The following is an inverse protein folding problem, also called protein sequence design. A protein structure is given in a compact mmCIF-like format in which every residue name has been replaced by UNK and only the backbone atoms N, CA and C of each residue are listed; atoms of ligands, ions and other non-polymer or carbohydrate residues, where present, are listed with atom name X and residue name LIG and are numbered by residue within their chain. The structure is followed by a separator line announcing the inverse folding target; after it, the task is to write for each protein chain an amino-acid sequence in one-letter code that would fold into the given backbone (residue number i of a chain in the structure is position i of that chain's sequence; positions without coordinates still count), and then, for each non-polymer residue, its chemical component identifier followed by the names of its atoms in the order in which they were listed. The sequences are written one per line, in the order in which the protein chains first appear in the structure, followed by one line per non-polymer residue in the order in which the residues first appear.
data_IF_525788851607
#
_entry.id   IF_525788851607
#
_cell.length_a   1.000
_cell.length_b   1.000
_cell.length_c   1.000
_cell.angle_alpha   90.00
_cell.angle_beta   90.00
_cell.angle_gamma   90.00
#
_symmetry.space_group_name_H-M   'P 1'
#
loop_
_entity.id
_entity.type
_entity.pdbx_description
1 polymer ?
#
# COMPACT_ATOMS: atom_id res chain seq x y z
N UNK A 1 -21.38 -40.96 2.87
CA UNK A 1 -22.04 -39.60 3.78
C UNK A 1 -20.28 -39.46 4.35
N UNK A 2 -19.61 -40.28 4.59
CA UNK A 2 -18.36 -39.64 5.63
C UNK A 2 -17.26 -39.16 4.84
N UNK A 3 -17.20 -39.28 3.36
CA UNK A 3 -16.44 -38.60 2.58
C UNK A 3 -17.01 -36.81 2.92
N UNK A 4 -18.03 -36.79 2.37
CA UNK A 4 -18.40 -35.53 1.85
C UNK A 4 -18.96 -34.92 3.41
N UNK A 5 -19.13 -34.99 4.01
CA UNK A 5 -18.29 -34.96 5.88
C UNK A 5 -16.97 -34.02 6.32
N UNK A 6 -15.93 -34.97 5.90
CA UNK A 6 -14.52 -34.90 5.61
C UNK A 6 -14.52 -33.91 4.81
N UNK A 7 -14.56 -33.64 3.85
CA UNK A 7 -14.55 -32.67 2.34
C UNK A 7 -15.27 -31.42 3.34
N UNK A 8 -16.14 -30.98 3.61
CA UNK A 8 -17.18 -30.11 4.09
C UNK A 8 -16.10 -29.40 5.01
N UNK A 9 -15.28 -30.25 5.98
CA UNK A 9 -14.94 -30.21 7.17
C UNK A 9 -13.23 -28.96 6.86
N UNK A 10 -12.90 -30.02 5.61
CA UNK A 10 -11.65 -29.52 5.39
C UNK A 10 -11.87 -28.38 4.68
N UNK A 11 -12.99 -28.15 3.68
CA UNK A 11 -13.10 -26.57 3.11
C UNK A 11 -13.26 -26.00 4.02
N UNK A 12 -14.42 -25.82 5.26
CA UNK A 12 -14.28 -25.12 6.09
C UNK A 12 -13.11 -24.48 6.76
N UNK A 13 -12.33 -25.47 6.86
CA UNK A 13 -11.04 -25.20 7.47
C UNK A 13 -10.28 -24.20 7.09
N UNK A 14 -9.84 -24.63 5.65
CA UNK A 14 -8.94 -23.98 4.30
C UNK A 14 -9.91 -22.32 4.37
N UNK A 15 -11.27 -22.30 4.57
CA UNK A 15 -11.71 -20.93 4.39
C UNK A 15 -11.17 -20.36 5.46
N UNK A 16 -11.16 -20.87 6.71
CA UNK A 16 -11.22 -19.54 8.25
C UNK A 16 -9.87 -19.68 8.26
N UNK A 17 -9.33 -20.67 7.78
CA UNK A 17 -7.69 -20.35 7.93
C UNK A 17 -6.88 -19.02 6.86
N UNK A 18 -7.48 -19.22 5.44
CA UNK A 18 -7.38 -17.93 4.25
C UNK A 18 -8.00 -16.62 4.83
N UNK A 19 -8.93 -16.65 5.40
CA UNK A 19 -9.89 -15.47 5.91
C UNK A 19 -8.91 -14.87 7.12
N UNK A 20 -8.18 -16.00 8.44
CA UNK A 20 -8.23 -15.41 9.61
C UNK A 20 -6.39 -14.90 8.85
N UNK A 21 -5.40 -15.45 8.34
CA UNK A 21 -4.41 -15.26 7.68
C UNK A 21 -3.60 -13.71 7.77
N UNK A 22 -4.73 -12.98 6.88
CA UNK A 22 -4.86 -11.56 6.26
C UNK A 22 -4.76 -10.80 7.54
N UNK A 23 -5.67 -10.94 8.63
CA UNK A 23 -5.70 -9.47 9.65
C UNK A 23 -4.60 -10.39 10.45
N UNK A 24 -4.30 -11.31 10.87
CA UNK A 24 -3.15 -11.60 11.92
C UNK A 24 -1.95 -11.57 11.15
N UNK A 25 -1.58 -11.61 9.71
CA UNK A 25 -0.23 -10.57 9.30
C UNK A 25 -0.78 -8.99 9.69
N UNK A 26 -1.66 -8.45 9.48
CA UNK A 26 -1.29 -7.17 10.13
C UNK A 26 -1.43 -6.77 10.79
N UNK A 27 -2.25 -7.41 11.89
CA UNK A 27 -1.88 -7.49 13.54
C UNK A 27 -0.27 -7.58 13.84
N UNK A 28 0.78 -8.66 13.17
CA UNK A 28 1.93 -8.85 13.28
C UNK A 28 2.77 -8.24 12.84
N UNK A 29 2.43 -7.67 11.64
CA UNK A 29 3.33 -6.35 10.97
C UNK A 29 3.27 -5.18 12.54
N UNK A 30 2.20 -4.50 12.55
CA UNK A 30 1.60 -3.80 13.60
C UNK A 30 2.58 -4.07 14.98
N UNK A 31 2.30 -5.34 15.52
CA UNK A 31 3.51 -5.75 16.67
C UNK A 31 5.07 -5.20 16.45
N UNK A 32 5.59 -6.25 15.19
CA UNK A 32 6.36 -5.76 15.22
C UNK A 32 7.46 -4.48 14.71
N UNK A 33 6.70 -3.46 13.76
CA UNK A 33 7.03 -2.05 13.67
C UNK A 33 6.94 -1.10 14.82
N UNK A 34 5.91 -1.33 15.60
CA UNK A 34 5.93 -0.92 17.23
C UNK A 34 6.72 -1.63 17.91
N UNK A 35 7.65 -2.90 17.91
CA UNK A 35 8.85 -3.12 18.39
C UNK A 35 9.66 -2.16 18.26
N UNK A 36 10.05 -2.43 16.94
CA UNK A 36 11.20 -1.53 16.52
C UNK A 36 11.17 0.01 16.61
N UNK A 37 10.14 0.33 16.42
CA UNK A 37 9.82 1.69 16.45
C UNK A 37 10.47 1.93 18.56
N UNK A 38 9.94 1.29 19.53
CA UNK A 38 10.60 1.53 20.72
C UNK A 38 12.08 1.15 20.51
N UNK A 39 12.24 0.19 19.97
CA UNK A 39 13.94 0.22 20.46
C UNK A 39 14.63 1.23 19.91
N UNK A 40 14.39 2.46 18.56
CA UNK A 40 14.64 3.22 18.09
C UNK A 40 14.51 4.56 18.76
N UNK A 41 13.63 4.58 19.86
CA UNK A 41 13.35 5.65 19.90
C UNK A 41 12.19 6.98 19.39
N UNK A 42 11.86 5.99 18.54
CA UNK A 42 10.70 6.57 17.40
C UNK A 42 9.03 6.65 17.59
N UNK A 43 8.54 7.49 16.87
CA UNK A 43 6.89 7.89 17.14
C UNK A 43 6.62 6.87 15.77
N UNK A 44 5.72 5.54 15.29
CA UNK A 44 5.65 5.80 13.89
C UNK A 44 4.69 6.63 13.89
N UNK A 45 3.71 7.65 14.14
CA UNK A 45 2.76 8.70 13.40
C UNK A 45 3.50 9.51 13.40
N UNK A 46 4.57 10.05 13.66
CA UNK A 46 5.72 11.17 12.97
C UNK A 46 6.68 10.88 12.14
N UNK A 47 6.57 9.38 11.24
CA UNK A 47 7.65 9.19 10.70
C UNK A 47 7.09 10.24 9.19
N UNK A 48 8.02 10.75 8.89
CA UNK A 48 7.76 11.55 7.50
C UNK A 48 8.23 10.62 5.96
N UNK A 49 7.48 10.55 5.19
CA UNK A 49 7.45 9.54 3.98
C UNK A 49 7.50 10.71 2.69
N UNK A 50 8.38 10.19 1.90
CA UNK A 50 8.33 10.66 0.06
C UNK A 50 7.46 9.90 -0.64
N UNK A 51 6.77 10.32 -1.35
CA UNK A 51 6.10 9.99 -2.46
C UNK A 51 6.93 10.09 -4.05
N UNK A 52 8.10 10.88 -4.06
CA UNK A 52 8.67 10.51 -5.21
C UNK A 52 8.77 9.38 -6.23
N UNK A 53 8.99 8.27 -5.60
CA UNK A 53 9.27 7.18 -6.44
C UNK A 53 7.86 6.82 -6.68
N UNK A 54 6.69 7.09 -6.88
CA UNK A 54 5.47 6.73 -7.59
C UNK A 54 5.45 6.21 -8.99
N UNK A 55 5.54 4.89 -9.69
CA UNK A 55 5.27 5.15 -11.00
C UNK A 55 4.36 4.43 -11.76
N UNK A 56 4.13 6.07 -12.70
CA UNK A 56 2.36 6.26 -13.22
C UNK A 56 2.31 5.19 -14.63
N UNK A 57 1.95 4.50 -14.42
CA UNK A 57 1.62 3.49 -15.38
C UNK A 57 1.21 3.67 -16.78
N UNK A 58 0.52 5.28 -16.79
CA UNK A 58 -0.41 5.69 -18.32
C UNK A 58 0.71 6.77 -18.38
N UNK A 59 0.88 7.00 -19.66
CA UNK A 59 1.36 8.07 -20.24
C UNK A 59 0.31 9.87 -19.80
N UNK A 60 0.52 10.09 -18.97
CA UNK A 60 -0.03 11.55 -18.77
C UNK A 60 -1.81 11.21 -18.44
N UNK A 61 -2.19 12.50 -17.83
CA UNK A 61 -3.84 13.02 -18.33
C UNK A 61 -4.67 13.12 -19.04
N UNK A 62 -3.56 13.58 -20.24
CA UNK A 62 -3.75 14.36 -21.77
C UNK A 62 -4.29 12.98 -22.97
N UNK A 63 -4.13 12.07 -22.68
CA UNK A 63 -4.69 10.53 -23.25
C UNK A 63 -6.03 10.53 -22.48
N UNK A 64 -6.68 10.75 -22.01
CA UNK A 64 -7.83 10.08 -21.04
C UNK A 64 -8.50 10.91 -20.54
N UNK A 65 -9.48 11.57 -21.11
CA UNK A 65 -10.63 12.51 -20.67
C UNK A 65 -11.63 12.38 -19.17
N UNK A 66 -11.72 10.94 -19.21
CA UNK A 66 -11.94 10.29 -18.24
C UNK A 66 -11.20 10.80 -16.19
N UNK A 67 -9.72 10.78 -16.80
CA UNK A 67 -9.05 11.35 -15.44
C UNK A 67 -9.37 12.81 -15.55
N UNK A 68 -9.12 13.42 -16.62
CA UNK A 68 -9.38 14.93 -16.28
C UNK A 68 -10.95 15.30 -15.47
N UNK A 69 -11.69 14.49 -15.52
CA UNK A 69 -13.05 14.71 -14.90
C UNK A 69 -13.44 13.90 -13.83
N UNK A 70 -12.45 12.75 -13.30
CA UNK A 70 -12.52 12.17 -12.19
C UNK A 70 -12.04 12.87 -10.61
N UNK A 71 -13.34 12.67 -10.03
CA UNK A 71 -13.21 13.01 -8.41
C UNK A 71 -12.36 12.20 -7.53
N UNK A 72 -12.06 12.95 -6.34
CA UNK A 72 -11.32 12.09 -5.30
C UNK A 72 -12.04 10.75 -4.99
N UNK A 73 -13.22 10.64 -5.19
CA UNK A 73 -13.79 9.63 -4.65
C UNK A 73 -13.64 8.37 -6.22
N UNK A 74 -13.73 8.71 -6.99
CA UNK A 74 -13.29 7.61 -7.98
C UNK A 74 -11.52 7.20 -7.95
N UNK A 75 -11.10 7.59 -6.94
CA UNK A 75 -9.41 7.24 -7.17
C UNK A 75 -10.01 6.00 -5.59
N UNK A 76 -9.22 4.60 -5.78
CA UNK A 76 -9.22 3.69 -5.29
C UNK A 76 -7.73 3.43 -5.24
N UNK A 77 -7.62 2.65 -3.31
CA UNK A 77 -6.22 2.14 -3.34
C UNK A 77 -6.09 0.82 -3.06
N UNK A 78 -5.34 0.01 -3.52
CA UNK A 78 -5.53 -1.11 -3.45
C UNK A 78 -4.39 -1.84 -2.70
N UNK A 79 -4.23 -2.41 -1.77
CA UNK A 79 -2.56 -3.18 -1.03
C UNK A 79 -2.49 -4.07 -1.72
N UNK A 80 -1.21 -4.12 -2.55
CA UNK A 80 -0.85 -5.32 -3.75
C UNK A 80 0.12 -6.35 -2.29
N UNK A 81 -0.47 -7.55 -2.42
CA UNK A 81 0.72 -8.29 -1.57
C UNK A 81 1.40 -9.35 -2.55
N UNK A 82 2.27 -10.31 -2.22
CA UNK A 82 3.13 -10.78 -2.99
C UNK A 82 2.18 -12.62 -2.64
N UNK A 83 1.95 -13.20 -1.99
CA UNK A 83 0.80 -14.43 -1.91
C UNK A 83 -0.14 -14.54 -0.74
N UNK A 84 -1.27 -15.35 -1.07
CA UNK A 84 -2.61 -15.44 0.30
C UNK A 84 -1.68 -16.03 1.14
N UNK A 85 -1.08 -16.93 1.31
CA UNK A 85 -0.63 -17.66 2.92
C UNK A 85 0.24 -16.62 3.32
N UNK A 86 1.44 -16.10 2.74
CA UNK A 86 2.40 -15.05 3.41
C UNK A 86 2.04 -13.91 2.83
N UNK A 87 1.21 -13.22 3.05
CA UNK A 87 1.24 -12.03 2.69
C UNK A 87 2.47 -11.20 3.12
N UNK A 88 3.09 -10.48 2.27
CA UNK A 88 3.94 -9.68 2.07
C UNK A 88 3.80 -8.58 1.29
N UNK A 89 3.33 -7.26 1.90
CA UNK A 89 2.83 -5.92 1.55
C UNK A 89 4.26 -5.84 0.22
N UNK A 90 3.92 -6.05 -1.26
CA UNK A 90 4.76 -5.65 -2.36
C UNK A 90 4.63 -3.85 -2.62
N UNK A 91 3.21 -3.27 -2.50
CA UNK A 91 3.19 -2.48 -2.82
C UNK A 91 1.47 -1.83 -2.55
N UNK A 92 1.66 -0.25 -3.21
CA UNK A 92 0.19 0.26 -3.20
C UNK A 92 0.07 0.31 -4.36
N UNK A 93 -0.96 -0.07 -4.67
CA UNK A 93 -1.60 0.37 -6.23
C UNK A 93 -2.75 1.39 -6.35
N UNK A 94 -2.36 2.35 -7.33
CA UNK A 94 -3.70 3.05 -7.45
C UNK A 94 -4.63 2.71 -8.90
N UNK A 95 -6.07 3.29 -8.41
CA UNK A 95 -6.98 2.70 -9.34
C UNK A 95 -7.89 3.57 -9.83
N UNK A 96 -8.04 3.99 -10.61
CA UNK A 96 -9.62 4.73 -10.96
C UNK A 96 -10.48 4.18 -11.21
N UNK A 97 -11.80 4.63 -10.60
CA UNK A 97 -12.62 3.47 -11.00
C UNK A 97 -13.67 4.52 -11.97
N UNK A 98 -13.90 5.62 -12.78
CA UNK A 98 -14.64 6.06 -13.14
C UNK A 98 -15.08 5.50 -14.69
N UNK A 99 -15.89 5.30 -15.23
CA UNK A 99 -16.23 4.94 -16.03
C UNK A 99 -16.71 3.84 -15.96
N UNK A 100 -16.88 3.04 -17.63
CA UNK A 100 -17.20 1.17 -17.96
C UNK A 100 -15.75 0.72 -17.34
N UNK A 101 -14.78 0.77 -17.24
CA UNK A 101 -13.31 0.22 -17.09
C UNK A 101 -12.38 0.45 -16.25
N UNK A 102 -12.10 0.34 -14.42
CA UNK A 102 -11.70 0.44 -14.14
C UNK A 102 -9.93 0.68 -14.37
N UNK A 103 -9.28 1.80 -14.00
CA UNK A 103 -7.49 1.55 -14.77
C UNK A 103 -6.33 1.86 -13.72
N UNK A 104 -5.66 1.04 -13.86
CA UNK A 104 -4.24 1.39 -13.00
C UNK A 104 -3.27 2.52 -13.49
N UNK A 105 -3.46 3.69 -12.56
CA UNK A 105 -3.14 4.57 -12.87
C UNK A 105 -1.65 4.69 -12.15
N UNK A 106 -1.46 4.43 -10.67
CA UNK A 106 -0.12 4.50 -10.59
C UNK A 106 0.03 3.12 -9.45
N UNK A 107 1.60 3.04 -9.48
CA UNK A 107 2.19 2.14 -8.13
C UNK A 107 2.88 2.32 -7.73
N UNK A 108 3.07 2.51 -6.24
CA UNK A 108 3.97 2.45 -5.16
C UNK A 108 4.36 1.26 -4.66
N UNK A 109 5.74 0.71 -4.95
CA UNK A 109 6.47 -0.46 -4.29
C UNK A 109 7.13 0.02 -2.70
N UNK A 110 6.90 -0.75 -2.35
CA UNK A 110 7.32 -0.94 -0.54
C UNK A 110 8.83 -0.61 -0.59
N UNK A 111 9.23 -1.26 -1.62
CA UNK A 111 10.92 -1.23 -1.85
C UNK A 111 10.93 0.42 -1.86
N UNK A 112 10.57 0.75 -2.62
CA UNK A 112 10.89 2.40 -2.84
C UNK A 112 10.33 3.36 -1.94
N UNK A 113 9.78 2.79 -0.90
CA UNK A 113 8.95 3.44 -0.36
C UNK A 113 10.06 4.33 0.77
N UNK A 114 10.21 5.44 0.55
CA UNK A 114 11.17 6.22 0.95
C UNK A 114 10.71 6.83 2.43
N UNK A 115 11.57 6.64 3.65
CA UNK A 115 11.11 6.92 5.03
C UNK A 115 12.53 7.76 5.62
N UNK A 116 13.09 9.05 5.28
CA UNK A 116 14.49 9.89 5.28
C UNK A 116 15.11 9.83 7.24
N UNK A 117 13.82 9.20 7.77
CA UNK A 117 14.56 9.07 9.46
C UNK A 117 14.83 7.42 9.21
N UNK A 118 14.24 6.46 8.51
CA UNK A 118 14.66 5.15 7.99
C UNK A 118 15.99 5.39 7.96
N UNK A 119 16.12 6.23 6.80
CA UNK A 119 17.24 5.90 5.36
C UNK A 119 18.22 5.88 6.61
N UNK A 120 18.53 6.84 7.25
CA UNK A 120 19.34 7.31 8.24
C UNK A 120 19.48 6.53 9.41
N UNK A 121 18.89 6.10 9.80
CA UNK A 121 19.14 4.82 10.69
C UNK A 121 19.49 3.39 10.07
N UNK A 122 19.27 3.28 8.87
CA UNK A 122 19.45 2.58 7.95
C UNK A 122 20.67 2.06 8.07
N UNK A 123 21.43 3.98 7.09
CA UNK A 123 22.66 4.33 6.98
C UNK A 123 23.84 3.97 8.71
N UNK A 124 23.23 4.48 9.83
CA UNK A 124 24.39 4.40 10.97
C UNK A 124 23.90 2.77 11.04
N UNK A 125 23.77 1.89 10.68
CA UNK A 125 23.56 0.51 11.10
C UNK A 125 22.76 -0.12 12.05
N UNK A 126 21.72 0.81 12.23
CA UNK A 126 20.50 0.75 13.92
C UNK A 126 19.50 -0.46 13.28
N UNK A 127 19.52 -0.47 11.88
CA UNK A 127 18.41 -1.02 11.51
C UNK A 127 18.53 -1.74 10.77
N UNK A 128 17.96 -3.15 10.74
CA UNK A 128 18.07 -4.48 9.67
C UNK A 128 16.91 -3.78 8.16
N UNK A 129 17.78 -4.28 7.22
CA UNK A 129 17.15 -3.78 5.88
C UNK A 129 15.29 -4.89 5.86
N UNK A 130 15.68 -5.53 6.79
CA UNK A 130 14.47 -5.94 7.36
C UNK A 130 13.17 -5.68 8.00
N UNK A 131 13.81 -4.80 9.20
CA UNK A 131 13.08 -4.11 9.73
C UNK A 131 12.61 -3.02 9.05
N UNK A 132 13.46 -2.10 7.98
CA UNK A 132 13.03 -0.99 7.22
C UNK A 132 11.77 -1.78 6.43
N UNK A 133 11.85 -2.98 6.27
CA UNK A 133 10.86 -2.91 5.24
C UNK A 133 9.44 -3.21 6.35
N UNK A 134 9.49 -3.85 6.99
CA UNK A 134 8.16 -4.43 7.98
C UNK A 134 7.82 -2.86 8.22
N UNK A 135 8.83 -1.64 8.80
CA UNK A 135 8.37 -0.35 9.32
C UNK A 135 7.46 0.41 8.18
N UNK A 136 8.28 0.24 6.75
CA UNK A 136 7.59 0.65 5.74
C UNK A 136 6.46 0.30 5.23
N UNK A 137 6.42 -0.99 5.43
CA UNK A 137 5.16 -1.78 5.23
C UNK A 137 3.67 -1.88 5.71
N UNK A 138 4.24 -1.25 7.19
CA UNK A 138 3.26 -0.95 7.99
C UNK A 138 2.98 0.55 7.82
N UNK A 139 3.59 1.87 7.78
CA UNK A 139 2.91 2.92 7.21
C UNK A 139 2.37 2.90 5.98
N UNK A 140 2.70 2.42 5.09
CA UNK A 140 1.85 1.99 3.48
C UNK A 140 0.33 1.51 3.64
N UNK A 141 0.38 0.61 4.74
CA UNK A 141 -0.70 0.17 5.11
C UNK A 141 -1.62 0.68 5.95
N UNK A 142 -0.91 2.04 6.98
CA UNK A 142 -1.72 2.67 8.12
C UNK A 142 -3.20 3.75 6.97
N UNK A 143 -4.04 3.66 7.39
CA UNK A 143 -5.30 4.58 6.79
C UNK A 143 -5.16 5.60 6.41
N UNK A 144 -4.26 6.33 7.53
CA UNK A 144 -4.27 7.83 7.32
C UNK A 144 -2.87 7.91 5.71
N UNK A 145 -2.09 7.17 5.74
CA UNK A 145 -1.20 7.52 4.56
C UNK A 145 -1.70 6.62 3.56
N UNK A 146 -2.83 6.02 3.72
CA UNK A 146 -3.43 5.62 2.36
C UNK A 146 -4.46 7.38 1.69
N UNK A 147 -4.61 7.75 2.83
CA UNK A 147 -5.65 9.34 2.55
C UNK A 147 -5.07 10.15 1.96
N UNK A 148 -3.54 10.15 2.54
CA UNK A 148 -2.29 11.13 1.57
C UNK A 148 -1.88 10.58 0.50
N UNK A 149 -1.64 9.19 0.57
CA UNK A 149 -1.16 9.06 -1.45
C UNK A 149 -2.42 8.99 -2.20
N UNK A 150 -3.97 9.17 -1.84
CA UNK A 150 -5.16 9.19 -2.67
C UNK A 150 -4.88 11.29 -2.42
N UNK A 151 -5.32 11.97 -2.06
CA UNK A 151 -4.51 13.47 -1.87
C UNK A 151 -3.82 13.78 -2.76
N UNK A 152 -2.22 12.96 -2.52
CA UNK A 152 -1.41 13.15 -3.56
C UNK A 152 -1.15 13.21 -4.71
N UNK A 153 -2.33 11.93 -5.45
CA UNK A 153 -1.99 11.29 -6.79
C UNK A 153 -3.17 12.02 -7.26
N UNK A 154 -4.55 12.47 -6.88
CA UNK A 154 -5.20 13.54 -7.04
C UNK A 154 -5.05 15.10 -7.19
N UNK A 155 -3.83 15.48 -6.46
CA UNK A 155 -3.00 16.55 -7.05
C UNK A 155 -2.56 17.05 -8.10
N UNK A 156 -1.50 15.63 -8.12
CA UNK A 156 -1.16 15.30 -9.63
C UNK A 156 -1.39 15.45 -10.40
N UNK A 157 -2.64 14.70 -10.31
CA UNK A 157 -3.28 14.65 -12.10
C UNK A 157 -4.35 15.85 -12.28
N UNK A 158 -4.46 16.87 -11.22
CA UNK A 158 -4.77 18.29 -11.15
C UNK A 158 -4.26 18.66 -11.89
N UNK A 159 -2.84 19.54 -11.25
CA UNK A 159 -1.57 20.40 -11.74
C UNK A 159 -1.21 19.72 -12.61
N UNK A 160 -1.49 18.64 -12.98
CA UNK A 160 -0.73 18.34 -14.61
C UNK A 160 -2.14 18.52 -15.60
N UNK A 161 -3.36 18.50 -15.14
CA UNK A 161 -4.05 19.36 -16.15
C UNK A 161 -4.38 20.53 -16.74
N UNK A 162 -3.97 21.11 -15.56
CA UNK A 162 -3.87 22.97 -15.69
C UNK A 162 -2.96 23.49 -16.56
N UNK A 163 -1.08 23.05 -16.52
CA UNK A 163 0.05 22.63 -17.33
C UNK A 163 -0.08 22.62 -18.51
N UNK A 164 -1.44 22.22 -19.33
CA UNK A 164 -1.62 21.77 -20.68
C UNK A 164 -2.41 22.55 -21.68
N UNK A 165 -2.64 24.00 -20.91
CA UNK A 165 -3.78 24.57 -21.55
C UNK A 165 -3.25 26.55 -21.72
N UNK A 166 -1.66 26.25 -20.95
CA UNK A 166 -1.17 27.36 -22.12
C UNK A 166 0.22 27.16 -22.92
#
# INVERSE_FOLDING_TARGET
MDYALLLLNIIAFTTVFLVTTRPLYLRSLRIKAERVSKRLGLSLNDLVYSYEQMVFFTALPSHLPQLKQADISDITLKLDYHSMFFPRLKGVKVIVTKGSHPFDLAYLPIKDFRLPTLDRLSSESHLSDTEYLIVSSYIASNPNTLLEIKEEVFHKMQFKAEKMID
#
